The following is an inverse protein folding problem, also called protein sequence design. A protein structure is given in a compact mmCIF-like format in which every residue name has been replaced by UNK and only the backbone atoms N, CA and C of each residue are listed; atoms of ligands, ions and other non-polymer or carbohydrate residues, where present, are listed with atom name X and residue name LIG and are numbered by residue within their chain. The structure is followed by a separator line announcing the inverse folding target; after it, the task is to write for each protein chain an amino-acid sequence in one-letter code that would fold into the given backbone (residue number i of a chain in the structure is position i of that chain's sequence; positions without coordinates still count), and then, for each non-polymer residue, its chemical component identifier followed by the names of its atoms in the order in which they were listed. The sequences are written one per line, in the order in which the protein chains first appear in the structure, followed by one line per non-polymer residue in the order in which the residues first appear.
data_IF_014053543959
#
_entry.id   IF_014053543959
#
_cell.length_a   1.000
_cell.length_b   1.000
_cell.length_c   1.000
_cell.angle_alpha   90.00
_cell.angle_beta   90.00
_cell.angle_gamma   90.00
#
_symmetry.space_group_name_H-M   'P 1'
#
loop_
_entity.id
_entity.type
_entity.pdbx_description
1 polymer ?
#
# COMPACT_ATOMS: atom_id res chain seq x y z
N UNK A 1 13.60 -50.55 4.61
CA UNK A 1 12.61 -49.03 3.93
C UNK A 1 11.26 -49.15 3.94
N UNK A 2 11.14 -50.76 3.56
CA UNK A 2 9.29 -50.70 3.31
C UNK A 2 8.25 -50.24 4.66
N UNK A 3 8.74 -49.48 5.99
CA UNK A 3 8.14 -49.25 6.75
C UNK A 3 7.93 -47.45 7.43
N UNK A 4 9.01 -47.28 6.90
CA UNK A 4 9.01 -45.79 6.72
C UNK A 4 7.85 -44.88 6.79
N UNK A 5 6.97 -44.66 7.98
CA UNK A 5 6.27 -43.58 7.83
C UNK A 5 6.66 -41.69 7.53
N UNK A 6 7.30 -41.59 7.78
CA UNK A 6 7.65 -40.36 6.96
C UNK A 6 7.72 -40.48 5.91
N UNK A 7 8.89 -40.77 4.78
CA UNK A 7 9.15 -41.45 3.70
C UNK A 7 8.06 -41.72 2.87
N UNK A 8 7.08 -42.10 3.63
CA UNK A 8 5.65 -42.45 2.74
C UNK A 8 4.99 -41.11 2.43
N UNK A 9 4.91 -40.40 3.81
CA UNK A 9 4.21 -39.03 4.36
C UNK A 9 4.75 -38.12 3.13
N UNK A 10 5.85 -37.75 2.98
CA UNK A 10 6.56 -37.16 2.22
C UNK A 10 6.14 -37.37 0.44
N UNK A 11 6.43 -38.73 0.56
CA UNK A 11 6.21 -39.00 -1.33
C UNK A 11 4.56 -38.63 -1.38
N UNK A 12 3.45 -39.21 -0.73
CA UNK A 12 2.61 -38.99 -0.50
C UNK A 12 1.68 -37.19 -1.00
N UNK A 13 2.54 -36.42 0.00
CA UNK A 13 2.09 -35.09 -0.22
C UNK A 13 3.01 -34.50 -1.49
N UNK A 14 4.30 -34.70 -2.19
CA UNK A 14 4.59 -34.30 -3.06
C UNK A 14 3.54 -34.42 -4.26
N UNK A 15 3.20 -36.03 -4.49
CA UNK A 15 2.28 -36.84 -5.23
C UNK A 15 1.38 -35.75 -5.44
N UNK A 16 0.35 -35.39 -4.58
CA UNK A 16 -1.09 -34.70 -3.94
C UNK A 16 -0.43 -32.94 -4.51
N UNK A 17 0.48 -32.65 -4.22
CA UNK A 17 1.02 -31.17 -4.45
C UNK A 17 1.09 -31.09 -6.16
N UNK A 18 1.56 -32.17 -6.38
CA UNK A 18 2.15 -32.61 -7.84
C UNK A 18 2.81 -31.40 -9.15
N UNK A 19 4.05 -31.26 -8.26
CA UNK A 19 4.92 -30.08 -8.69
C UNK A 19 6.01 -30.63 -9.05
N UNK A 20 7.24 -30.07 -9.87
CA UNK A 20 8.14 -30.67 -10.07
C UNK A 20 9.30 -29.93 -9.25
N UNK A 21 9.12 -29.16 -8.73
CA UNK A 21 10.14 -28.49 -7.68
C UNK A 21 9.66 -27.98 -6.68
N UNK A 22 10.25 -27.70 -5.59
CA UNK A 22 9.47 -27.10 -3.76
C UNK A 22 11.04 -26.40 -3.61
N UNK A 23 10.57 -25.61 -2.75
CA UNK A 23 11.08 -24.63 -2.09
C UNK A 23 10.61 -25.81 -0.51
N UNK A 24 12.14 -26.30 0.63
CA UNK A 24 12.16 -26.74 1.28
C UNK A 24 12.19 -25.74 2.72
N UNK A 25 11.42 -25.24 3.37
CA UNK A 25 11.89 -24.09 4.75
C UNK A 25 12.18 -25.18 5.90
N UNK A 26 13.33 -24.69 6.13
CA UNK A 26 13.96 -25.81 7.49
C UNK A 26 14.08 -24.32 8.43
N UNK A 27 13.07 -24.18 9.34
CA UNK A 27 13.21 -23.30 10.92
C UNK A 27 13.70 -23.96 11.92
N UNK A 28 14.63 -22.97 12.54
CA UNK A 28 15.06 -23.26 13.53
C UNK A 28 14.20 -23.33 14.87
N UNK A 29 13.58 -23.59 15.75
CA UNK A 29 12.66 -23.37 16.32
C UNK A 29 12.99 -22.42 17.72
N UNK A 30 14.09 -22.04 18.12
CA UNK A 30 14.88 -21.35 19.37
C UNK A 30 15.18 -19.90 18.73
N UNK A 31 15.50 -19.58 17.60
CA UNK A 31 16.07 -18.28 16.90
C UNK A 31 15.12 -18.08 15.50
N UNK A 32 14.08 -19.00 15.19
CA UNK A 32 13.11 -18.91 14.29
C UNK A 32 14.06 -18.33 13.03
N UNK A 33 15.04 -18.43 12.75
CA UNK A 33 15.80 -18.29 11.45
C UNK A 33 15.15 -19.33 10.28
N UNK A 34 15.14 -19.25 9.35
CA UNK A 34 14.51 -20.19 8.23
C UNK A 34 16.15 -20.08 6.95
N UNK A 35 16.09 -21.54 6.74
CA UNK A 35 16.49 -21.89 5.88
C UNK A 35 16.18 -22.61 4.97
N UNK A 36 16.37 -21.63 3.72
CA UNK A 36 14.99 -22.41 2.52
C UNK A 36 16.22 -23.08 1.61
N UNK A 37 15.58 -24.09 1.03
CA UNK A 37 16.69 -25.15 -0.41
C UNK A 37 15.44 -25.77 -1.26
N UNK A 38 15.65 -25.32 -2.58
CA UNK A 38 15.14 -25.45 -3.74
C UNK A 38 15.47 -26.97 -4.22
N UNK A 39 14.32 -27.91 -4.52
CA UNK A 39 14.53 -29.03 -4.72
C UNK A 39 13.52 -29.68 -5.44
N UNK A 40 14.12 -30.60 -6.47
CA UNK A 40 13.15 -31.35 -7.36
C UNK A 40 12.63 -32.61 -6.11
N UNK A 41 10.83 -33.09 -6.40
CA UNK A 41 10.13 -34.02 -5.75
C UNK A 41 11.43 -35.29 -5.85
N UNK A 42 12.48 -35.56 -6.18
CA UNK A 42 13.43 -36.69 -6.17
C UNK A 42 14.17 -36.55 -4.83
N UNK A 43 14.88 -34.97 -4.98
CA UNK A 43 16.32 -34.28 -4.19
C UNK A 43 14.96 -34.50 -2.88
N UNK A 44 14.06 -33.43 -2.76
CA UNK A 44 13.20 -34.11 -1.21
C UNK A 44 13.51 -35.06 -0.56
N UNK A 45 13.21 -36.20 -1.10
CA UNK A 45 12.82 -37.62 -0.76
C UNK A 45 14.49 -38.41 -0.99
N UNK A 46 15.55 -37.99 -1.63
CA UNK A 46 17.08 -38.00 -1.01
C UNK A 46 17.54 -37.68 -0.18
N UNK A 47 17.19 -36.47 0.11
CA UNK A 47 17.63 -35.44 0.97
C UNK A 47 16.29 -36.00 2.60
N UNK A 48 15.95 -36.67 2.70
CA UNK A 48 14.73 -37.23 3.79
C UNK A 48 15.72 -37.36 5.00
N UNK A 49 16.97 -37.72 4.75
CA UNK A 49 17.69 -38.73 6.57
C UNK A 49 17.89 -37.20 6.81
N UNK A 50 18.66 -36.46 6.15
CA UNK A 50 18.94 -34.92 6.28
C UNK A 50 17.93 -34.14 7.09
N UNK A 51 16.99 -34.20 6.12
CA UNK A 51 15.92 -33.17 6.90
C UNK A 51 15.73 -33.79 8.09
N UNK A 52 15.14 -35.56 8.21
CA UNK A 52 15.43 -36.01 9.38
C UNK A 52 16.21 -35.80 10.90
N UNK A 53 17.36 -35.76 10.32
CA UNK A 53 18.40 -34.71 11.64
C UNK A 53 18.44 -33.11 11.85
N UNK A 54 17.80 -32.51 10.94
CA UNK A 54 17.54 -31.19 11.23
C UNK A 54 15.78 -31.31 12.03
N UNK A 55 15.09 -31.90 11.72
CA UNK A 55 14.22 -32.13 12.48
C UNK A 55 14.25 -32.24 13.73
N UNK A 56 15.33 -33.70 14.22
CA UNK A 56 15.56 -34.22 15.51
C UNK A 56 16.49 -33.28 16.25
N UNK A 57 17.22 -32.07 15.39
CA UNK A 57 17.91 -31.29 15.95
C UNK A 57 17.07 -29.94 16.66
N UNK A 58 15.52 -29.98 16.96
CA UNK A 58 15.24 -28.73 17.08
C UNK A 58 14.48 -27.75 15.64
N UNK A 59 14.75 -28.38 14.40
CA UNK A 59 14.19 -27.64 13.24
C UNK A 59 12.65 -27.69 13.08
N UNK A 60 11.73 -27.12 12.79
CA UNK A 60 10.73 -27.14 12.31
C UNK A 60 10.32 -27.44 10.25
N UNK A 61 10.04 -28.36 9.90
CA UNK A 61 10.14 -28.57 8.51
C UNK A 61 8.56 -28.05 7.70
N UNK A 62 9.13 -27.36 6.45
CA UNK A 62 7.94 -26.55 5.39
C UNK A 62 8.09 -26.88 3.90
N UNK A 63 7.19 -26.61 3.18
CA UNK A 63 7.40 -27.02 1.81
C UNK A 63 6.15 -26.18 1.42
N UNK A 64 6.79 -25.28 0.02
CA UNK A 64 6.02 -25.11 -0.65
C UNK A 64 6.27 -25.18 -2.27
N UNK A 65 5.72 -24.62 -2.90
CA UNK A 65 6.18 -24.97 -5.00
C UNK A 65 7.10 -24.02 -4.43
N UNK A 66 8.08 -24.34 -5.67
CA UNK A 66 9.52 -23.80 -5.97
C UNK A 66 8.77 -22.20 -6.65
N UNK A 67 9.81 -21.17 -6.69
CA UNK A 67 9.36 -19.81 -7.35
C UNK A 67 8.98 -20.03 -8.75
N UNK A 68 9.42 -20.58 -9.50
CA UNK A 68 9.20 -20.54 -11.20
C UNK A 68 8.27 -21.58 -11.22
N UNK A 69 8.05 -22.34 -10.53
CA UNK A 69 6.91 -23.62 -10.47
C UNK A 69 5.35 -23.15 -11.02
N UNK A 70 5.08 -23.82 -12.29
CA UNK A 70 4.08 -23.28 -13.17
C UNK A 70 2.54 -24.23 -11.74
N UNK A 71 1.78 -23.74 -11.04
CA UNK A 71 0.98 -24.57 -10.52
C UNK A 71 -0.40 -23.77 -10.13
N UNK A 72 -1.11 -24.60 -9.38
CA UNK A 72 -2.49 -23.85 -9.11
C UNK A 72 -3.00 -24.06 -7.84
N UNK A 73 -1.93 -24.07 -6.77
CA UNK A 73 -1.97 -24.64 -5.36
C UNK A 73 -2.33 -23.33 -4.63
N UNK A 74 -3.21 -23.50 -3.45
CA UNK A 74 -3.34 -22.22 -2.59
C UNK A 74 -3.18 -23.03 -1.35
N UNK A 75 -2.29 -22.55 -0.24
CA UNK A 75 -2.43 -22.73 0.97
C UNK A 75 -3.57 -22.36 1.68
N UNK A 76 -4.40 -22.65 2.90
CA UNK A 76 -5.55 -22.32 3.63
C UNK A 76 -4.71 -23.46 5.16
N UNK A 77 -4.43 -21.87 6.17
CA UNK A 77 -3.64 -22.22 7.18
C UNK A 77 -4.85 -22.27 8.54
N UNK A 78 -4.86 -22.69 9.71
CA UNK A 78 -5.57 -23.10 11.12
C UNK A 78 -6.85 -23.36 10.34
N UNK A 79 -7.79 -24.20 9.86
CA UNK A 79 -8.37 -25.23 9.94
C UNK A 79 -8.81 -25.66 11.01
N UNK A 80 -9.95 -25.89 11.63
CA UNK A 80 -10.57 -27.59 12.33
C UNK A 80 -11.19 -28.43 11.58
N UNK A 81 -11.38 -29.41 11.56
CA UNK A 81 -12.44 -30.67 11.24
C UNK A 81 -13.78 -30.40 10.39
N UNK A 82 -14.52 -29.06 11.11
CA UNK A 82 -15.87 -28.31 10.42
C UNK A 82 -15.45 -28.12 9.32
N UNK A 83 -14.44 -27.18 9.13
CA UNK A 83 -13.93 -26.03 8.10
C UNK A 83 -13.60 -27.49 6.84
N UNK A 84 -12.92 -28.28 7.23
CA UNK A 84 -12.62 -29.36 5.74
C UNK A 84 -13.75 -29.79 5.34
N UNK A 85 -14.57 -30.05 6.15
CA UNK A 85 -16.30 -30.79 5.29
C UNK A 85 -16.86 -29.76 4.89
N UNK A 86 -16.93 -28.36 5.42
CA UNK A 86 -17.94 -27.31 4.60
C UNK A 86 -16.98 -27.27 3.40
N UNK A 87 -15.62 -27.23 3.42
CA UNK A 87 -14.86 -26.56 2.01
C UNK A 87 -15.34 -27.98 0.77
N UNK A 88 -15.21 -29.32 2.03
CA UNK A 88 -15.78 -30.27 0.45
C UNK A 88 -16.96 -29.96 0.30
N UNK A 89 -18.13 -29.60 1.45
CA UNK A 89 -19.55 -29.44 0.51
C UNK A 89 -19.47 -28.23 -0.28
N UNK A 90 -18.83 -27.23 -0.21
CA UNK A 90 -18.80 -26.23 -1.15
C UNK A 90 -18.07 -25.91 -2.42
N UNK A 91 -17.60 -27.39 -2.71
CA UNK A 91 -16.28 -27.49 -3.53
C UNK A 91 -14.99 -27.09 -3.77
N UNK A 92 -14.52 -26.39 -2.13
CA UNK A 92 -13.13 -26.22 -2.30
C UNK A 92 -12.46 -27.42 -1.76
N UNK A 93 -12.92 -28.96 -2.12
CA UNK A 93 -12.21 -29.92 -2.08
C UNK A 93 -10.40 -29.50 -2.10
N UNK A 94 -9.78 -30.20 -0.62
CA UNK A 94 -8.60 -29.86 -0.58
C UNK A 94 -7.61 -31.06 -1.49
N UNK A 95 -6.49 -30.44 -2.33
CA UNK A 95 -5.90 -31.39 -2.36
C UNK A 95 -5.12 -32.45 -2.34
N UNK A 96 -4.71 -32.28 -0.80
CA UNK A 96 -4.33 -32.06 0.73
C UNK A 96 -4.49 -32.13 1.75
N UNK A 97 -4.72 -32.42 2.66
CA UNK A 97 -4.77 -32.35 4.22
C UNK A 97 -3.91 -32.69 4.99
N UNK A 98 -3.33 -32.12 5.89
CA UNK A 98 -2.44 -31.76 6.77
C UNK A 98 -2.57 -31.64 8.38
N UNK A 99 -2.64 -32.31 8.73
CA UNK A 99 -3.07 -32.17 10.76
C UNK A 99 -1.28 -31.78 11.08
N UNK A 100 -1.55 -30.27 11.63
CA UNK A 100 -0.30 -29.54 11.79
C UNK A 100 0.33 -29.88 13.21
N UNK A 101 -0.83 -30.18 13.99
CA UNK A 101 -0.75 -30.40 15.59
C UNK A 101 -2.14 -31.22 15.89
N UNK A 102 -2.27 -31.68 16.77
CA UNK A 102 -3.72 -32.61 17.09
C UNK A 102 -4.53 -31.81 17.06
N UNK A 103 -5.75 -32.00 16.03
CA UNK A 103 -7.19 -31.44 15.97
C UNK A 103 -6.52 -29.94 15.21
N UNK A 104 -5.69 -29.41 14.48
CA UNK A 104 -5.31 -28.48 13.99
C UNK A 104 -4.85 -28.84 12.75
N UNK A 105 -5.32 -28.42 11.24
CA UNK A 105 -5.25 -28.77 10.13
C UNK A 105 -5.06 -27.39 9.19
N UNK A 106 -4.36 -27.68 8.02
CA UNK A 106 -4.42 -27.41 7.23
C UNK A 106 -4.38 -27.72 6.01
N UNK A 107 -5.24 -26.99 4.39
CA UNK A 107 -5.33 -27.55 3.48
C UNK A 107 -4.62 -26.89 2.22
N UNK A 108 -3.92 -27.94 1.21
CA UNK A 108 -3.83 -27.02 -0.03
C UNK A 108 -4.72 -27.40 -0.91
N UNK A 109 -5.54 -26.22 -1.64
CA UNK A 109 -6.47 -26.31 -2.26
C UNK A 109 -5.83 -26.08 -3.71
N UNK A 110 -6.25 -26.67 -4.49
CA UNK A 110 -5.61 -26.85 -5.86
C UNK A 110 -6.57 -26.03 -6.78
N UNK A 111 -6.74 -24.82 -7.53
CA UNK A 111 -7.94 -24.04 -8.22
C UNK A 111 -7.62 -24.22 -9.83
N UNK A 112 -6.49 -24.72 -10.25
CA UNK A 112 -6.03 -24.90 -11.81
C UNK A 112 -4.81 -25.67 -11.92
N UNK A 113 -4.29 -26.18 -13.50
CA UNK A 113 -3.39 -26.59 -13.43
C UNK A 113 -1.74 -25.80 -13.52
N UNK A 114 -2.38 -24.09 -13.23
CA UNK A 114 -1.58 -23.46 -13.43
C UNK A 114 -2.11 -22.21 -13.06
N UNK A 115 -2.02 -21.07 -12.15
CA UNK A 115 -2.46 -20.05 -11.90
C UNK A 115 -1.48 -18.79 -11.12
N UNK A 116 -1.38 -17.77 -11.86
CA UNK A 116 -0.49 -16.61 -11.43
C UNK A 116 -0.61 -16.06 -10.13
N UNK A 117 0.77 -15.48 -9.62
CA UNK A 117 0.96 -15.31 -7.93
C UNK A 117 -0.39 -14.23 -7.78
N UNK A 118 -0.52 -13.55 -8.04
CA UNK A 118 -1.47 -12.16 -7.67
C UNK A 118 -3.24 -13.50 -7.80
N UNK A 119 -3.95 -13.42 -8.61
CA UNK A 119 -4.77 -14.98 -8.82
C UNK A 119 -4.70 -16.09 -7.36
N UNK A 120 -3.22 -16.19 -6.89
CA UNK A 120 -3.37 -17.40 -6.30
C UNK A 120 -3.30 -16.52 -5.12
N UNK A 121 -2.79 -15.50 -4.86
CA UNK A 121 -2.97 -14.66 -3.64
C UNK A 121 -4.29 -14.11 -2.87
N UNK A 122 -4.91 -13.57 -4.16
CA UNK A 122 -6.47 -13.52 -3.82
C UNK A 122 -7.65 -14.28 -3.39
N UNK A 123 -7.26 -15.42 -4.12
CA UNK A 123 -7.87 -16.60 -4.06
C UNK A 123 -7.77 -17.29 -2.23
N UNK A 124 -6.66 -17.00 -1.94
CA UNK A 124 -5.95 -17.48 -0.56
C UNK A 124 -6.77 -16.42 0.32
N UNK A 125 -6.90 -15.03 0.08
CA UNK A 125 -7.24 -14.54 1.59
C UNK A 125 -8.82 -14.44 1.23
N UNK A 126 -9.65 -15.00 -0.05
CA UNK A 126 -10.65 -15.26 0.06
C UNK A 126 -11.38 -16.66 0.92
N UNK A 127 -10.46 -17.53 0.48
CA UNK A 127 -10.36 -18.99 0.82
C UNK A 127 -10.10 -18.29 2.70
N UNK A 128 -9.45 -18.00 3.08
CA UNK A 128 -8.87 -17.27 4.62
C UNK A 128 -10.11 -16.54 5.41
N UNK A 129 -10.83 -15.98 4.61
CA UNK A 129 -12.23 -15.08 4.75
C UNK A 129 -13.21 -16.09 4.53
N UNK A 130 -13.35 -17.30 4.14
CA UNK A 130 -14.51 -17.83 3.78
C UNK A 130 -14.60 -18.41 5.10
N UNK A 131 -13.63 -19.20 5.30
CA UNK A 131 -13.61 -20.44 6.21
C UNK A 131 -12.61 -19.43 7.65
N UNK A 132 -12.76 -18.68 8.37
CA UNK A 132 -11.53 -17.70 9.74
C UNK A 132 -10.80 -18.17 9.75
N UNK A 133 -10.12 -18.56 8.63
CA UNK A 133 -8.41 -19.07 8.49
C UNK A 133 -7.46 -18.10 8.70
N UNK A 134 -6.31 -18.39 9.03
CA UNK A 134 -5.57 -17.40 9.40
C UNK A 134 -5.01 -16.22 8.26
N UNK A 135 -5.08 -15.02 8.41
CA UNK A 135 -4.98 -14.44 7.48
C UNK A 135 -3.72 -13.73 7.30
N UNK A 136 -2.63 -14.17 8.20
CA UNK A 136 -1.14 -14.11 8.17
C UNK A 136 -0.64 -15.11 7.06
N UNK A 137 -1.64 -16.25 6.86
CA UNK A 137 -1.22 -17.32 5.49
C UNK A 137 -1.67 -16.75 4.64
N UNK A 138 -2.62 -16.09 4.01
CA UNK A 138 -3.40 -16.01 3.08
C UNK A 138 -2.81 -15.12 1.81
N UNK A 139 -1.30 -15.71 1.36
CA UNK A 139 -0.49 -14.97 0.61
C UNK A 139 0.27 -15.99 -0.25
N UNK A 140 0.15 -15.47 -1.72
CA UNK A 140 0.74 -16.69 -2.53
C UNK A 140 1.91 -17.67 -2.53
N UNK A 141 2.83 -17.46 -1.83
CA UNK A 141 3.94 -17.98 -1.36
C UNK A 141 4.10 -18.59 0.22
N UNK A 142 3.05 -18.64 0.54
CA UNK A 142 3.20 -18.88 2.02
C UNK A 142 3.71 -20.30 2.48
N UNK A 143 4.42 -20.69 3.39
CA UNK A 143 4.58 -22.29 3.67
C UNK A 143 4.03 -23.26 4.11
N UNK A 144 3.40 -23.98 3.70
CA UNK A 144 2.69 -25.57 4.41
C UNK A 144 4.19 -26.30 5.13
N UNK A 145 2.98 -26.98 6.12
CA UNK A 145 3.40 -28.24 6.82
C UNK A 145 4.23 -29.33 5.79
N UNK A 146 5.72 -29.66 6.16
CA UNK A 146 5.64 -31.19 5.52
C UNK A 146 5.59 -32.05 6.01
N UNK A 147 4.61 -33.12 6.08
CA UNK A 147 3.67 -34.24 6.68
C UNK A 147 5.16 -35.07 7.39
N UNK A 148 5.36 -35.94 8.13
CA UNK A 148 6.05 -37.25 8.36
C UNK A 148 7.18 -36.47 9.53
N UNK A 149 7.10 -35.06 10.05
CA UNK A 149 8.15 -34.33 10.59
C UNK A 149 7.54 -34.50 12.12
N UNK A 150 8.26 -33.96 13.28
CA UNK A 150 7.55 -33.47 14.63
C UNK A 150 7.65 -31.79 14.39
N UNK A 151 6.62 -31.40 14.72
CA UNK A 151 6.19 -29.76 15.20
C UNK A 151 6.63 -29.32 16.34
N UNK A 152 7.84 -28.70 16.72
CA UNK A 152 9.11 -28.25 17.08
C UNK A 152 8.49 -26.95 17.79
N UNK A 153 7.29 -26.58 17.74
CA UNK A 153 6.78 -25.19 18.72
C UNK A 153 6.22 -25.62 19.76
N UNK A 154 6.95 -25.03 20.78
CA UNK A 154 6.84 -25.44 22.35
C UNK A 154 5.45 -25.03 22.66
N UNK A 155 4.86 -24.56 22.27
CA UNK A 155 2.86 -24.61 22.43
C UNK A 155 2.39 -25.96 22.46
N UNK A 156 3.27 -26.86 21.51
CA UNK A 156 2.29 -28.36 21.43
C UNK A 156 3.12 -29.60 21.83
N UNK A 157 4.55 -28.97 22.50
CA UNK A 157 4.98 -29.90 23.20
C UNK A 157 4.25 -30.50 24.50
N UNK A 158 3.80 -31.93 24.76
CA UNK A 158 2.81 -32.67 25.49
C UNK A 158 3.63 -31.89 26.77
N UNK A 159 2.57 -32.02 28.19
CA UNK A 159 3.10 -32.30 29.42
C UNK A 159 4.42 -32.93 29.60
N UNK A 160 4.57 -34.52 29.03
CA UNK A 160 5.39 -35.40 28.99
C UNK A 160 6.62 -34.95 28.20
N UNK A 161 7.06 -33.73 27.80
CA UNK A 161 7.74 -33.51 26.36
C UNK A 161 7.88 -34.05 25.14
N UNK A 162 6.84 -34.73 24.71
CA UNK A 162 6.52 -35.00 23.09
C UNK A 162 6.09 -33.84 22.56
N UNK A 163 6.96 -33.61 21.34
CA UNK A 163 6.20 -33.23 19.97
C UNK A 163 5.50 -33.62 19.25
N UNK A 164 4.44 -33.63 19.04
CA UNK A 164 3.70 -34.39 17.89
C UNK A 164 3.71 -34.29 16.71
N UNK A 165 3.70 -35.41 15.52
CA UNK A 165 4.25 -35.22 14.09
C UNK A 165 2.47 -35.15 14.04
N UNK A 166 3.53 -33.87 12.48
CA UNK A 166 2.68 -33.97 11.38
C UNK A 166 2.17 -35.22 11.04
N UNK A 167 0.94 -34.97 10.41
CA UNK A 167 0.23 -36.15 9.53
C UNK A 167 -0.34 -35.80 8.26
N UNK A 168 0.00 -36.20 7.48
CA UNK A 168 -0.63 -36.27 5.83
C UNK A 168 -2.10 -37.33 6.35
N UNK A 169 -3.21 -36.32 6.68
CA UNK A 169 -4.78 -36.79 6.58
C UNK A 169 -5.07 -37.46 5.10
N UNK A 170 -5.46 -36.84 4.50
CA UNK A 170 -5.76 -36.55 2.37
C UNK A 170 -4.58 -36.45 1.72
N UNK A 171 -4.52 -36.84 0.06
CA UNK A 171 -3.61 -36.90 -0.57
C UNK A 171 -4.20 -37.10 -1.95
N UNK A 172 -5.58 -36.72 -2.41
CA UNK A 172 -6.27 -36.90 -3.51
C UNK A 172 -5.35 -36.28 -4.89
N UNK A 173 -5.19 -34.82 -4.78
CA UNK A 173 -4.05 -34.42 -5.44
C UNK A 173 -5.33 -33.65 -6.54
N UNK A 174 -6.65 -33.77 -6.63
CA UNK A 174 -7.05 -33.01 -7.50
C UNK A 174 -7.47 -31.86 -7.58
N UNK A 175 -8.18 -31.21 -8.40
CA UNK A 175 -8.64 -29.74 -8.88
C UNK A 175 -10.02 -30.00 -8.10
N UNK A 176 -9.90 -28.41 -7.57
CA UNK A 176 -11.39 -28.43 -6.57
C UNK A 176 -12.54 -28.07 -7.31
N UNK A 177 -13.81 -28.80 -7.39
CA UNK A 177 -14.79 -28.09 -8.40
C UNK A 177 -15.18 -27.28 -8.03
N UNK A 178 -14.85 -26.25 -7.75
CA UNK A 178 -15.17 -24.90 -7.59
C UNK A 178 -13.98 -23.78 -7.62
N UNK A 179 -12.74 -24.65 -8.20
CA UNK A 179 -11.32 -24.16 -8.99
C UNK A 179 -11.24 -22.88 -9.93
N UNK A 180 -11.80 -23.40 -10.92
CA UNK A 180 -11.90 -22.68 -12.38
C UNK A 180 -13.03 -21.41 -11.75
N UNK A 181 -14.05 -21.27 -11.18
CA UNK A 181 -14.90 -20.71 -10.79
C UNK A 181 -13.69 -19.42 -9.47
N UNK A 182 -13.68 -19.98 -8.91
CA UNK A 182 -12.67 -19.30 -7.87
C UNK A 182 -11.39 -18.11 -8.56
N UNK A 183 -10.61 -18.97 -9.72
CA UNK A 183 -10.05 -18.24 -10.76
C UNK A 183 -10.62 -16.95 -11.57
N UNK A 184 -11.87 -17.20 -12.18
CA UNK A 184 -12.64 -16.04 -12.66
C UNK A 184 -13.04 -15.15 -11.89
N UNK A 185 -13.97 -15.49 -10.50
CA UNK A 185 -13.47 -14.41 -9.79
C UNK A 185 -12.83 -13.74 -8.89
N UNK A 186 -11.72 -14.10 -8.79
CA UNK A 186 -10.06 -13.42 -8.38
C UNK A 186 -9.60 -12.62 -9.15
N UNK A 187 -9.74 -12.65 -10.77
CA UNK A 187 -9.47 -12.10 -11.80
C UNK A 187 -10.45 -11.27 -11.78
N UNK A 188 -11.73 -11.11 -11.78
CA UNK A 188 -13.15 -9.99 -11.91
C UNK A 188 -12.46 -8.94 -10.93
N UNK A 189 -12.02 -9.23 -9.48
CA UNK A 189 -12.12 -8.66 -8.13
C UNK A 189 -10.98 -7.73 -8.60
N UNK A 190 -9.31 -8.24 -8.99
CA UNK A 190 -8.04 -7.91 -9.08
C UNK A 190 -8.84 -6.72 -10.24
N UNK A 191 -9.25 -7.11 -11.37
CA UNK A 191 -9.48 -5.94 -12.51
C UNK A 191 -10.51 -4.95 -11.76
N UNK A 192 -11.43 -5.02 -11.20
CA UNK A 192 -12.12 -4.08 -10.13
C UNK A 192 -11.31 -3.28 -9.42
N UNK A 193 -10.34 -3.92 -8.69
CA UNK A 193 -9.40 -3.03 -7.54
C UNK A 193 -9.00 -2.09 -7.93
N UNK A 194 -7.58 -2.65 -9.75
CA UNK A 194 -7.38 -1.65 -10.73
C UNK A 194 -7.95 -0.55 -11.01
N UNK A 195 -9.16 -0.80 -11.42
CA UNK A 195 -9.84 0.41 -11.80
C UNK A 195 -10.25 1.37 -10.89
N UNK A 196 -10.19 0.76 -9.33
CA UNK A 196 -10.74 1.72 -8.92
C UNK A 196 -9.51 2.62 -8.29
N UNK A 197 -8.74 2.07 -8.11
CA UNK A 197 -7.40 2.62 -8.21
C UNK A 197 -7.08 3.43 -9.03
N UNK A 198 -7.42 3.27 -10.31
CA UNK A 198 -6.76 4.47 -11.58
C UNK A 198 -7.69 5.29 -11.82
N UNK A 199 -9.15 5.24 -11.17
CA UNK A 199 -9.99 6.36 -11.58
C UNK A 199 -9.42 7.51 -10.00
N UNK A 200 -9.76 6.91 -9.10
CA UNK A 200 -8.98 7.78 -7.82
C UNK A 200 -7.81 8.02 -7.57
N UNK A 201 -6.48 7.96 -8.87
CA UNK A 201 -5.46 8.33 -9.19
C UNK A 201 -5.70 9.42 -10.39
N UNK A 202 -6.56 9.27 -10.95
CA UNK A 202 -7.16 10.40 -12.13
C UNK A 202 -8.06 11.30 -11.38
N UNK A 203 -8.86 11.00 -10.28
CA UNK A 203 -9.65 11.92 -9.19
C UNK A 203 -8.67 12.81 -8.27
N UNK A 204 -7.63 11.97 -7.69
CA UNK A 204 -6.68 12.83 -7.26
C UNK A 204 -5.61 13.73 -7.94
N UNK A 205 -5.50 13.73 -9.59
CA UNK A 205 -4.87 14.04 -10.75
C UNK A 205 -5.53 15.12 -10.80
N UNK A 206 -6.72 15.63 -10.86
CA UNK A 206 -7.83 16.32 -10.97
C UNK A 206 -8.19 17.42 -10.13
N UNK A 207 -7.43 17.09 -8.88
CA UNK A 207 -7.69 17.70 -7.54
C UNK A 207 -6.84 18.83 -7.30
N UNK A 208 -5.54 18.38 -8.17
CA UNK A 208 -3.97 19.19 -7.90
C UNK A 208 -3.65 20.62 -8.62
N UNK A 209 -4.92 20.77 -9.62
CA UNK A 209 -4.46 22.11 -10.45
C UNK A 209 -5.26 22.91 -9.56
N UNK A 210 -6.50 22.71 -8.20
CA UNK A 210 -6.85 23.78 -7.04
C UNK A 210 -5.79 23.84 -6.15
N UNK A 211 -4.43 23.45 -5.87
CA UNK A 211 -3.83 22.98 -4.78
C UNK A 211 -2.32 24.36 -5.83
N UNK A 212 -2.43 24.09 -6.75
CA UNK A 212 -1.48 24.79 -7.75
C UNK A 212 -1.36 26.17 -8.35
N UNK A 213 -2.81 26.36 -8.40
CA UNK A 213 -3.64 27.86 -8.69
C UNK A 213 -3.75 28.86 -7.65
N UNK A 214 -3.38 28.00 -5.97
CA UNK A 214 -3.60 28.42 -4.86
C UNK A 214 -1.84 29.17 -5.07
N UNK A 215 -0.89 28.27 -5.53
CA UNK A 215 0.68 28.94 -5.07
C UNK A 215 1.15 29.50 -5.75
N UNK A 216 0.64 29.92 -7.19
CA UNK A 216 0.86 31.11 -8.08
C UNK A 216 0.42 32.31 -7.69
N UNK A 217 -0.56 33.03 -6.97
CA UNK A 217 -0.95 33.97 -6.39
C UNK A 217 -0.01 34.03 -5.14
N UNK A 218 0.89 35.24 -4.87
CA UNK A 218 1.74 35.45 -3.92
C UNK A 218 0.50 35.90 -3.22
N UNK A 219 -0.10 36.41 -1.47
CA UNK A 219 -0.59 36.86 -0.73
C UNK A 219 -0.17 38.19 -0.68
N UNK A 220 -1.08 39.30 -0.41
CA UNK A 220 -0.71 40.67 -0.32
C UNK A 220 0.28 40.57 1.12
N UNK A 221 0.18 39.54 2.41
CA UNK A 221 1.18 39.38 3.18
C UNK A 221 2.30 38.93 2.19
N UNK A 222 2.49 37.88 1.73
CA UNK A 222 3.74 37.77 1.53
C UNK A 222 4.59 38.06 0.81
N UNK A 223 3.77 39.33 -0.34
CA UNK A 223 4.18 40.39 -1.32
C UNK A 223 4.90 42.03 -0.09
N UNK A 224 4.24 42.12 1.06
CA UNK A 224 4.68 42.77 1.97
C UNK A 224 5.53 42.37 3.00
N UNK A 225 5.79 41.01 3.50
CA UNK A 225 6.68 40.78 4.22
C UNK A 225 8.25 40.61 3.11
N UNK A 226 8.34 40.58 1.87
CA UNK A 226 9.13 40.70 0.69
C UNK A 226 9.35 42.05 0.93
N UNK A 227 8.81 42.94 0.64
CA UNK A 227 9.16 44.30 0.19
C UNK A 227 10.02 45.03 1.84
N UNK A 228 8.79 44.57 2.84
CA UNK A 228 9.40 44.93 4.16
C UNK A 228 11.13 44.23 4.80
N UNK A 229 11.26 42.87 4.54
CA UNK A 229 12.50 42.29 4.87
C UNK A 229 13.62 43.26 4.30
N UNK A 230 13.43 43.79 2.93
CA UNK A 230 14.64 44.62 2.38
C UNK A 230 14.58 46.03 2.34
N UNK A 231 13.38 47.00 2.77
CA UNK A 231 13.32 48.09 3.49
C UNK A 231 13.89 48.21 4.87
N UNK A 232 13.61 47.49 5.70
CA UNK A 232 14.19 47.58 7.32
C UNK A 232 15.39 47.77 7.09
N UNK A 233 15.87 46.33 6.90
CA UNK A 233 17.81 46.40 6.10
C UNK A 233 18.30 47.93 5.46
N UNK A 234 17.29 48.59 4.73
CA UNK A 234 18.44 50.29 4.66
C UNK A 234 17.69 51.15 5.15
N UNK A 235 16.12 51.56 5.89
CA UNK A 235 15.64 52.57 6.44
C UNK A 235 14.98 52.03 8.25
N UNK A 236 15.63 50.82 8.70
CA UNK A 236 15.62 50.37 9.87
C UNK A 236 15.32 51.22 11.16
N UNK A 237 15.43 52.61 10.85
CA UNK A 237 15.57 53.30 12.03
C UNK A 237 14.44 53.92 11.50
N UNK A 238 13.76 53.64 10.50
CA UNK A 238 12.07 54.74 10.54
C UNK A 238 10.83 53.24 9.74
N UNK A 239 10.58 52.26 10.84
CA UNK A 239 9.92 51.92 10.25
C UNK A 239 7.93 51.81 9.45
N UNK A 240 8.39 53.18 10.20
CA UNK A 240 6.64 53.85 9.69
C UNK A 240 6.95 54.48 8.39
N UNK A 241 7.94 54.89 7.60
CA UNK A 241 8.78 54.67 6.56
C UNK A 241 8.73 53.59 5.35
N UNK A 242 8.56 52.78 6.34
CA UNK A 242 8.94 51.37 5.27
C UNK A 242 7.52 50.53 5.23
N UNK A 243 6.62 50.80 6.51
CA UNK A 243 5.07 50.47 6.17
C UNK A 243 4.46 51.27 5.15
N UNK A 244 4.73 52.11 5.09
CA UNK A 244 4.01 53.00 4.09
C UNK A 244 4.56 53.13 2.41
N UNK A 245 6.20 52.73 2.21
CA UNK A 245 6.58 52.28 1.33
C UNK A 245 6.16 50.64 0.96
N UNK A 246 6.15 49.83 1.42
CA UNK A 246 5.68 48.74 1.31
C UNK A 246 4.27 48.76 0.46
N UNK A 247 3.49 49.27 1.71
CA UNK A 247 1.86 49.75 1.45
C UNK A 247 1.73 50.21 0.09
N UNK A 248 2.45 51.01 -0.48
CA UNK A 248 2.77 51.78 -1.76
C UNK A 248 2.86 51.04 -2.93
N UNK A 249 3.79 50.10 -2.70
CA UNK A 249 4.21 49.21 -4.06
C UNK A 249 3.08 48.32 -3.85
N UNK A 250 2.52 47.71 -2.87
CA UNK A 250 1.60 46.59 -3.05
C UNK A 250 0.51 47.43 -3.52
N UNK A 251 -0.16 48.64 -3.46
CA UNK A 251 -1.39 48.85 -4.12
C UNK A 251 -0.82 49.43 -5.68
N UNK A 252 0.53 49.88 -5.69
CA UNK A 252 0.44 50.30 -6.99
C UNK A 252 0.74 48.73 -8.03
N UNK A 253 0.93 47.75 -7.39
CA UNK A 253 0.47 46.29 -7.88
C UNK A 253 -1.16 45.84 -7.90
N UNK A 254 -1.89 46.72 -7.91
CA UNK A 254 -3.06 46.37 -7.96
C UNK A 254 -3.81 45.73 -6.80
N UNK A 255 -3.24 45.68 -5.73
CA UNK A 255 -4.08 45.21 -4.43
C UNK A 255 -4.94 45.94 -3.27
N UNK A 256 -5.48 45.63 -2.64
CA UNK A 256 -7.44 46.05 -2.54
C UNK A 256 -6.49 46.76 -1.23
N UNK A 257 -7.30 48.32 -0.52
CA UNK A 257 -6.78 48.53 0.42
C UNK A 257 -7.29 47.70 1.75
N UNK A 258 -8.18 46.68 1.63
CA UNK A 258 -8.47 45.91 2.45
C UNK A 258 -7.66 44.95 2.97
N UNK A 259 -6.88 44.12 1.52
CA UNK A 259 -5.70 43.53 1.18
C UNK A 259 -4.45 44.25 2.35
N UNK A 260 -4.26 45.46 1.59
CA UNK A 260 -2.70 45.93 2.42
C UNK A 260 -2.63 46.14 3.91
N UNK A 261 -4.39 46.73 4.02
CA UNK A 261 -4.57 46.78 6.09
C UNK A 261 -4.47 45.24 6.85
N UNK A 262 -4.90 44.29 5.83
CA UNK A 262 -4.75 43.39 6.87
C UNK A 262 -3.00 42.63 6.95
N UNK A 263 -2.33 42.65 5.61
CA UNK A 263 -1.11 42.68 5.67
C UNK A 263 -0.44 43.07 6.69
N UNK A 264 -0.55 44.40 6.35
CA UNK A 264 0.67 45.34 7.30
C UNK A 264 -0.08 45.18 9.05
N UNK A 265 -1.62 44.93 9.63
CA UNK A 265 -1.77 44.15 10.88
C UNK A 265 -0.90 43.09 11.44
N UNK A 266 -0.65 41.99 10.25
CA UNK A 266 -0.44 40.84 11.07
C UNK A 266 1.25 40.75 10.65
N UNK A 267 1.96 41.91 9.78
CA UNK A 267 3.36 41.77 9.36
C UNK A 267 4.48 42.83 9.67
N UNK A 268 3.40 44.15 9.96
CA UNK A 268 4.21 44.87 10.56
C UNK A 268 5.34 44.73 11.74
N UNK A 269 6.75 45.18 11.53
CA UNK A 269 7.19 45.04 12.92
C UNK A 269 6.75 45.77 13.81
N UNK A 270 6.85 45.63 15.36
CA UNK A 270 7.03 45.74 16.29
C UNK A 270 5.83 46.89 16.64
N UNK A 271 4.45 46.38 15.89
CA UNK A 271 3.90 47.71 15.78
C UNK A 271 2.37 47.61 16.79
N UNK A 272 2.15 46.75 17.88
CA UNK A 272 1.61 46.99 18.94
C UNK A 272 2.56 47.84 20.05
N UNK A 273 4.04 47.58 19.92
CA UNK A 273 4.83 48.45 20.73
C UNK A 273 4.60 49.60 19.82
N UNK A 274 4.46 50.28 18.66
CA UNK A 274 4.94 51.40 18.47
C UNK A 274 4.10 52.14 18.04
N UNK A 275 2.56 51.86 18.46
CA UNK A 275 1.26 52.55 18.44
C UNK A 275 -0.09 52.00 19.04
N UNK A 276 0.96 51.75 20.46
CA UNK A 276 -0.50 51.12 21.42
C UNK A 276 -1.36 51.19 21.42
N UNK A 277 -2.93 50.59 21.12
CA UNK A 277 -4.23 50.78 21.40
C UNK A 277 -4.67 52.04 20.07
N UNK A 278 -3.98 52.00 19.03
CA UNK A 278 -3.78 52.85 18.02
C UNK A 278 -3.09 52.53 16.26
N UNK A 279 -2.93 51.18 16.73
CA UNK A 279 -2.76 50.15 15.46
C UNK A 279 -4.15 50.05 14.40
N UNK A 280 -5.08 50.53 14.31
CA UNK A 280 -6.18 50.42 13.40
C UNK A 280 -6.35 51.73 12.50
N UNK A 281 -6.29 52.65 13.80
CA UNK A 281 -6.17 53.88 13.20
C UNK A 281 -5.03 54.08 12.27
N UNK A 282 -3.74 53.58 12.70
CA UNK A 282 -2.64 53.93 12.29
C UNK A 282 -2.91 53.59 11.00
N UNK A 283 -3.06 51.96 10.53
CA UNK A 283 -3.00 51.16 9.31
C UNK A 283 -4.14 51.94 8.68
N UNK A 284 -5.39 52.54 8.94
CA UNK A 284 -6.56 52.41 8.04
C UNK A 284 -6.10 54.11 7.43
N UNK A 285 -5.01 55.03 8.23
CA UNK A 285 -4.49 56.20 7.67
C UNK A 285 -3.24 56.13 6.95
N UNK A 286 -2.88 55.46 7.19
CA UNK A 286 -1.94 55.22 6.20
C UNK A 286 -2.20 54.71 4.50
N UNK A 287 -2.91 53.09 4.91
CA UNK A 287 -3.51 52.67 3.43
C UNK A 287 -4.22 53.71 2.75
N UNK A 288 -5.28 54.91 3.14
CA UNK A 288 -5.88 55.96 2.95
C UNK A 288 -4.77 56.54 1.74
N UNK A 289 -3.68 57.29 2.95
CA UNK A 289 -2.91 58.29 2.06
C UNK A 289 -2.38 57.32 1.03
N UNK A 290 -1.73 55.77 0.85
CA UNK A 290 -1.20 55.39 0.13
C UNK A 290 -1.97 55.63 -1.42
N UNK A 291 -3.72 55.35 -0.99
CA UNK A 291 -4.51 54.91 -1.59
C UNK A 291 -4.70 56.18 -2.50
N UNK A 292 -4.50 57.52 -2.35
CA UNK A 292 -4.59 58.82 -2.53
C UNK A 292 -3.47 59.26 -3.67
N UNK A 293 -2.63 58.33 -3.09
CA UNK A 293 -1.09 59.17 -4.08
C UNK A 293 -1.75 59.57 -5.42
N UNK A 294 -1.14 60.16 -6.20
CA UNK A 294 -1.54 60.63 -7.66
C UNK A 294 -0.65 59.25 -8.56
N UNK A 295 0.54 58.82 -7.91
CA UNK A 295 1.33 57.65 -8.71
C UNK A 295 0.59 56.57 -8.61
N UNK A 296 -0.06 56.16 -7.19
CA UNK A 296 -0.51 54.28 -7.13
C UNK A 296 -1.97 55.09 -8.14
N UNK A 297 -2.27 56.17 -8.24
CA UNK A 297 -3.78 56.10 -8.54
C UNK A 297 -3.35 55.94 -10.24
N UNK A 298 -2.49 56.28 -10.86
CA UNK A 298 -1.85 56.06 -12.02
C UNK A 298 -1.52 54.57 -12.06
N UNK A 299 -0.68 54.03 -11.59
CA UNK A 299 -0.16 52.98 -11.59
C UNK A 299 -1.32 52.02 -12.43
N UNK A 300 -2.79 52.20 -10.95
CA UNK A 300 -3.89 51.32 -10.96
C UNK A 300 -4.78 51.45 -12.22
N UNK A 301 -4.57 52.71 -12.74
CA UNK A 301 -5.13 52.81 -14.12
C UNK A 301 -4.98 52.35 -15.13
N UNK A 302 -3.62 51.96 -15.42
CA UNK A 302 -2.87 51.78 -16.47
C UNK A 302 -2.90 49.80 -16.27
N UNK A 303 -3.13 49.24 -15.06
CA UNK A 303 -3.10 47.69 -14.70
C UNK A 303 -4.64 47.46 -15.34
N UNK A 304 -5.50 48.81 -15.08
CA UNK A 304 -7.04 48.48 -15.48
C UNK A 304 -7.18 48.57 -16.80
N UNK A 305 -6.18 48.79 -17.47
CA UNK A 305 -6.22 49.41 -19.07
C UNK A 305 -5.56 48.41 -19.99
N UNK A 306 -4.91 47.23 -19.03
CA UNK A 306 -3.54 46.13 -19.39
C UNK A 306 -4.68 44.74 -20.40
N UNK A 307 -4.95 44.50 -20.94
CA UNK A 307 -5.32 43.26 -21.95
C UNK A 307 -5.29 42.17 -21.24
N UNK A 308 -5.94 41.12 -20.86
CA UNK A 308 -5.99 40.19 -20.03
C UNK A 308 -5.67 38.77 -21.14
N UNK A 309 -4.34 37.95 -21.10
CA UNK A 309 -3.62 37.28 -21.67
C UNK A 309 -4.85 36.52 -21.95
N UNK A 310 -4.16 35.83 -23.51
CA UNK A 310 -5.48 35.54 -24.96
C UNK A 310 -4.98 33.93 -24.16
N UNK A 311 -6.26 33.14 -23.96
CA UNK A 311 -6.13 31.95 -23.80
C UNK A 311 -6.17 31.56 -25.47
N UNK A 312 -4.58 30.18 -25.56
CA UNK A 312 -5.18 29.66 -26.67
C UNK A 312 -6.15 28.64 -26.61
N UNK A 313 -7.32 29.02 -27.29
CA UNK A 313 -8.64 27.90 -27.88
C UNK A 313 -7.76 26.99 -28.55
N UNK A 314 -8.25 25.31 -28.71
CA UNK A 314 -7.86 24.53 -29.63
C UNK A 314 -9.13 24.72 -30.70
N UNK A 315 -9.02 25.66 -31.20
CA UNK A 315 -9.78 25.78 -32.65
C UNK A 315 -9.36 24.52 -33.67
N UNK A 316 -10.04 23.11 -33.28
CA UNK A 316 -9.96 22.22 -34.48
C UNK A 316 -11.44 22.44 -35.51
N UNK A 317 -11.58 23.19 -36.08
CA UNK A 317 -12.62 23.33 -37.19
C UNK A 317 -12.39 22.94 -38.32
N UNK A 318 -12.94 21.65 -39.08
CA UNK A 318 -12.39 20.75 -40.20
C UNK A 318 -12.61 21.84 -41.42
N UNK A 319 -12.14 21.17 -42.35
CA UNK A 319 -12.66 21.68 -44.21
C UNK A 319 -13.87 20.55 -44.47
N UNK A 320 -15.09 20.66 -44.47
CA UNK A 320 -15.89 20.54 -45.89
C UNK A 320 -15.42 19.77 -46.65
N UNK A 321 -15.84 18.74 -47.32
CA UNK A 321 -15.27 18.22 -48.93
C UNK A 321 -16.96 17.85 -49.25
N UNK A 322 -17.52 18.84 -49.89
CA UNK A 322 -18.65 18.55 -51.10
C UNK A 322 -17.53 17.66 -52.71
N UNK A 323 -18.09 16.76 -52.94
CA UNK A 323 -18.49 15.97 -53.70
C UNK A 323 -18.40 15.23 -54.33
#
# INVERSE_FOLDING_TARGET
MKNDRTLQAIGRQLKAMGCERFDIGVRDATTGQMMNREWSAAEVLQNTPWLKRMNAQGNDVYIRPAEQERHGLVLVDDLSEFDLDDMKAEGREPALVVETSPKNYQAWVKVADAAGGELRGQIARTLASEYDADPASADSRHYGRLAGFTNRKDKHTTRAGYQPWVLLRESKGKTATAGPALVQQAGQQIEQAQRQQEKARRLASLELPERQLSRHRRTALDEYRSEMAGLVKRFGDDLSKCDFIAAQKLASRGRSAEEIGKAMAEASPALAERKPGHEADYIERTVSKVMGLPSVQLARAELARAPAPRQRGMDRGGPDFSM
#
